data_IF_315017301755
#
_entry.id   IF_315017301755
#
_cell.length_a   1.000
_cell.length_b   1.000
_cell.length_c   1.000
_cell.angle_alpha   90.00
_cell.angle_beta   90.00
_cell.angle_gamma   90.00
#
_symmetry.space_group_name_H-M   'P 1'
#
loop_
_entity.id
_entity.type
_entity.pdbx_description
1 polymer ?
#
# COMPACT_ATOMS: atom_id res chain seq x y z
N UNK A 1 -2.62 -6.15 31.56
CA UNK A 1 -1.42 -5.19 31.40
C UNK A 1 -0.46 -6.36 30.55
N UNK A 2 0.47 -7.08 30.80
CA UNK A 2 1.34 -7.97 29.78
C UNK A 2 1.09 -8.59 28.84
N UNK A 3 -0.57 -8.42 29.13
CA UNK A 3 -0.86 -9.43 27.36
C UNK A 3 -1.39 -8.33 26.34
N UNK A 4 -1.69 -6.94 26.94
CA UNK A 4 -1.87 -6.25 25.57
C UNK A 4 -0.25 -5.31 24.97
N UNK A 5 0.54 -5.41 25.80
CA UNK A 5 2.12 -5.27 25.88
C UNK A 5 2.55 -6.22 24.58
N UNK A 6 2.21 -7.70 25.07
CA UNK A 6 2.91 -8.92 23.88
C UNK A 6 2.14 -8.70 22.73
N UNK A 7 0.52 -7.96 22.85
CA UNK A 7 0.25 -7.76 21.44
C UNK A 7 0.53 -6.21 20.49
N UNK A 8 0.74 -5.59 21.28
CA UNK A 8 1.56 -3.82 20.82
C UNK A 8 2.82 -4.36 19.93
N UNK A 9 3.55 -5.34 20.96
CA UNK A 9 5.29 -5.33 20.28
C UNK A 9 4.77 -6.12 18.86
N UNK A 10 3.76 -6.96 18.72
CA UNK A 10 4.12 -8.02 17.67
C UNK A 10 3.11 -7.53 16.73
N UNK A 11 2.38 -6.47 17.02
CA UNK A 11 1.73 -5.09 15.48
C UNK A 11 2.49 -4.17 15.45
N UNK A 12 3.76 -4.08 16.14
CA UNK A 12 4.99 -2.83 15.95
C UNK A 12 5.92 -3.83 15.44
N UNK A 13 6.21 -4.77 15.35
CA UNK A 13 6.93 -5.50 14.71
C UNK A 13 6.53 -6.25 13.21
N UNK A 14 5.24 -6.11 13.10
CA UNK A 14 4.17 -6.86 11.96
C UNK A 14 4.58 -5.52 11.03
N UNK A 15 4.11 -3.91 11.42
CA UNK A 15 4.59 -3.28 10.72
C UNK A 15 5.90 -2.40 10.46
N UNK A 16 6.51 -2.95 11.28
CA UNK A 16 8.20 -2.68 11.05
C UNK A 16 8.42 -4.03 9.61
N UNK A 17 8.13 -4.75 9.83
CA UNK A 17 8.29 -5.67 8.85
C UNK A 17 7.79 -5.51 7.58
N UNK A 18 6.37 -4.64 7.44
CA UNK A 18 6.27 -4.11 6.62
C UNK A 18 6.16 -3.25 5.94
N UNK A 19 7.04 -2.10 6.45
CA UNK A 19 8.10 -1.30 6.14
C UNK A 19 9.31 -1.56 5.07
N UNK A 20 9.77 -2.61 6.46
CA UNK A 20 10.90 -2.78 5.55
C UNK A 20 10.60 -3.97 4.12
N UNK A 21 9.65 -4.26 4.19
CA UNK A 21 8.78 -4.71 2.30
C UNK A 21 8.82 -3.95 1.49
N UNK A 22 8.10 -2.71 2.31
CA UNK A 22 8.09 -1.58 1.03
C UNK A 22 9.28 -0.59 0.74
N UNK A 23 10.43 -0.77 1.88
CA UNK A 23 11.46 0.00 1.41
C UNK A 23 12.11 -0.95 -0.04
N UNK A 24 11.95 -2.42 -0.01
CA UNK A 24 12.66 -3.32 -0.78
C UNK A 24 12.50 -3.25 -2.37
N UNK A 25 11.05 -2.69 -2.13
CA UNK A 25 10.19 -2.75 -3.56
C UNK A 25 9.94 -1.17 -3.89
N UNK A 26 10.31 0.06 -3.21
CA UNK A 26 10.44 0.89 -4.03
C UNK A 26 11.97 1.14 -4.58
N UNK A 27 12.93 0.44 -3.80
CA UNK A 27 14.09 -0.51 -4.70
C UNK A 27 13.51 -1.33 -5.04
N UNK A 28 14.07 -1.49 -6.78
CA UNK A 28 13.59 -2.47 -7.59
C UNK A 28 12.47 -1.58 -8.55
N UNK A 29 10.85 -1.03 -7.62
CA UNK A 29 10.45 0.12 -8.95
C UNK A 29 11.23 1.63 -9.39
N UNK A 30 11.59 1.77 -8.06
CA UNK A 30 12.64 3.18 -8.83
C UNK A 30 13.29 2.69 -10.37
N UNK A 31 14.44 1.64 -10.05
CA UNK A 31 15.38 1.12 -10.93
C UNK A 31 14.63 0.96 -11.82
N UNK A 32 13.60 0.36 -11.85
CA UNK A 32 12.72 0.13 -13.95
C UNK A 32 11.60 1.27 -14.23
N UNK A 33 11.79 2.13 -13.57
CA UNK A 33 10.54 3.09 -13.72
C UNK A 33 11.52 4.47 -13.87
N UNK A 34 12.28 4.47 -12.87
CA UNK A 34 13.43 6.02 -13.07
C UNK A 34 13.06 7.26 -12.95
N UNK A 35 12.99 8.13 -13.64
CA UNK A 35 12.41 9.83 -13.75
C UNK A 35 10.97 10.05 -14.10
N UNK A 36 10.33 8.25 -14.71
CA UNK A 36 9.17 8.72 -15.48
C UNK A 36 7.90 8.39 -14.62
N UNK A 37 8.22 7.63 -13.76
CA UNK A 37 6.83 7.51 -12.93
C UNK A 37 5.71 6.33 -13.12
N UNK A 38 5.32 5.83 -12.56
CA UNK A 38 3.60 5.10 -13.03
C UNK A 38 3.88 4.36 -14.33
N UNK A 39 4.88 3.78 -14.05
CA UNK A 39 5.14 2.59 -15.06
C UNK A 39 5.22 3.47 -16.74
N UNK A 40 5.71 4.55 -16.92
CA UNK A 40 4.95 5.51 -18.08
C UNK A 40 6.19 4.87 -19.30
N UNK A 41 7.07 3.95 -19.02
CA UNK A 41 8.01 3.40 -19.55
C UNK A 41 8.56 1.92 -20.12
N UNK A 42 7.62 1.40 -19.12
CA UNK A 42 7.63 0.12 -19.17
C UNK A 42 7.02 -0.44 -20.25
N UNK A 43 7.70 -1.62 -21.00
CA UNK A 43 7.06 -2.23 -21.89
C UNK A 43 6.18 -3.15 -21.77
N UNK A 44 4.57 -2.61 -21.20
CA UNK A 44 3.61 -3.53 -21.04
C UNK A 44 2.43 -2.43 -22.04
N UNK A 45 1.27 -2.88 -21.56
CA UNK A 45 0.14 -2.65 -22.03
C UNK A 45 -0.68 -1.46 -21.29
N UNK A 46 -1.82 -0.85 -22.05
CA UNK A 46 -2.00 0.49 -20.87
C UNK A 46 -3.38 0.54 -21.33
N UNK A 47 -4.08 0.94 -20.10
CA UNK A 47 -5.18 1.53 -20.37
C UNK A 47 -5.73 3.16 -20.04
N UNK A 48 -5.41 4.17 -20.80
CA UNK A 48 -5.66 5.68 -19.91
C UNK A 48 -7.00 5.80 -19.62
N UNK A 49 -7.79 5.31 -20.40
CA UNK A 49 -9.60 6.10 -19.79
C UNK A 49 -10.56 4.90 -19.79
N UNK A 50 -10.55 4.53 -18.69
CA UNK A 50 -11.84 4.26 -18.78
C UNK A 50 -12.68 4.70 -17.44
N UNK A 51 -14.21 4.61 -17.05
CA UNK A 51 -14.21 4.94 -16.23
C UNK A 51 -14.55 4.31 -14.46
N UNK A 52 -14.23 2.75 -14.74
CA UNK A 52 -13.83 2.39 -13.38
C UNK A 52 -12.16 2.70 -12.89
N UNK A 53 -11.59 3.42 -13.48
CA UNK A 53 -9.68 4.16 -13.17
C UNK A 53 -10.41 5.39 -12.38
N UNK A 54 -11.38 6.21 -12.54
CA UNK A 54 -11.83 7.20 -12.02
C UNK A 54 -12.13 6.96 -10.56
N UNK A 55 -13.17 5.33 -10.53
CA UNK A 55 -13.24 4.98 -9.10
C UNK A 55 -12.84 4.53 -8.45
N UNK A 56 -11.68 3.38 -8.89
CA UNK A 56 -10.81 2.70 -8.30
C UNK A 56 -9.65 2.67 -8.47
N UNK A 57 -9.56 3.37 -9.11
CA UNK A 57 -7.75 3.70 -9.40
C UNK A 57 -6.90 5.25 -9.34
N UNK A 58 -8.33 6.31 -9.06
CA UNK A 58 -7.95 7.52 -8.51
C UNK A 58 -7.53 8.44 -9.91
N UNK A 59 -8.56 7.74 -11.05
CA UNK A 59 -8.27 7.91 -12.45
C UNK A 59 -6.68 8.23 -12.62
N UNK A 60 -5.88 7.08 -12.40
CA UNK A 60 -4.67 6.97 -12.83
C UNK A 60 -4.89 6.18 -13.83
N UNK A 61 -3.76 5.85 -15.32
CA UNK A 61 -3.79 5.16 -15.94
C UNK A 61 -3.51 3.46 -15.59
N UNK A 62 -4.11 2.41 -15.72
CA UNK A 62 -3.80 1.31 -15.53
C UNK A 62 -2.91 0.64 -16.28
N UNK A 63 -1.55 -0.37 -15.93
CA UNK A 63 -1.31 -0.44 -16.67
C UNK A 63 -0.63 -2.22 -16.07
N UNK A 64 -0.43 -3.17 -17.90
CA UNK A 64 -0.17 -4.39 -17.06
C UNK A 64 1.13 -4.82 -15.95
N UNK A 65 1.99 -3.75 -15.95
CA UNK A 65 2.56 -4.36 -14.58
C UNK A 65 1.45 -3.86 -13.29
N UNK A 66 0.91 -2.53 -13.54
CA UNK A 66 0.02 -2.06 -12.35
C UNK A 66 -1.18 -3.89 -11.87
N UNK A 67 -1.59 -4.19 -12.89
CA UNK A 67 -2.43 -5.26 -13.01
C UNK A 67 -2.03 -6.70 -12.96
N UNK A 68 -0.49 -7.13 -12.95
CA UNK A 68 -0.14 -8.20 -12.07
C UNK A 68 0.84 -7.84 -10.88
N UNK A 69 1.57 -6.66 -10.75
CA UNK A 69 1.81 -6.46 -9.19
C UNK A 69 0.93 -6.32 -8.40
N UNK A 70 -0.14 -5.62 -7.91
CA UNK A 70 -1.21 -5.62 -7.33
C UNK A 70 -1.55 -6.56 -6.95
N UNK A 71 -2.22 -7.52 -7.71
CA UNK A 71 -2.83 -9.45 -6.88
C UNK A 71 -1.09 -9.91 -6.67
N UNK A 72 -0.09 -9.66 -7.54
CA UNK A 72 0.76 -10.61 -6.77
C UNK A 72 1.27 -10.34 -5.26
N UNK A 73 1.33 -9.06 -5.32
CA UNK A 73 1.31 -8.64 -3.98
C UNK A 73 0.46 -9.20 -2.79
N UNK A 74 -0.89 -8.89 -3.02
CA UNK A 74 -1.82 -9.49 -2.20
C UNK A 74 -2.02 -11.20 -1.91
N UNK A 75 -1.15 -12.01 -3.09
CA UNK A 75 -1.26 -13.18 -2.85
C UNK A 75 -0.01 -13.58 -1.85
N UNK A 76 1.08 -13.00 -2.04
CA UNK A 76 2.29 -12.97 -0.85
C UNK A 76 1.45 -12.82 0.67
N UNK A 77 0.67 -11.47 0.34
CA UNK A 77 -0.12 -11.14 2.24
C UNK A 77 -0.99 -11.95 2.93
N UNK A 78 -1.37 -12.80 1.84
CA UNK A 78 -2.87 -13.95 2.13
C UNK A 78 -1.93 -15.46 2.04
N UNK A 79 -1.31 -15.10 1.73
CA UNK A 79 -0.61 -16.85 1.49
C UNK A 79 -0.12 -17.69 3.09
N UNK A 80 -0.10 -16.88 4.20
CA UNK A 80 0.07 -17.25 5.82
C UNK A 80 -1.56 -17.88 5.70
N UNK A 81 -2.58 -17.53 5.25
CA UNK A 81 -3.98 -17.39 5.87
C UNK A 81 -4.72 -18.24 4.77
N UNK A 82 -3.91 -19.08 3.46
CA UNK A 82 -4.43 -19.68 2.78
C UNK A 82 -4.00 -21.45 3.14
N UNK A 83 -2.27 -20.86 2.92
CA UNK A 83 -1.49 -22.33 3.35
C UNK A 83 -1.90 -22.87 5.01
N UNK A 84 -2.12 -22.18 5.71
CA UNK A 84 -2.73 -22.11 7.11
C UNK A 84 -4.04 -23.35 7.28
N UNK A 85 -5.17 -23.00 6.38
CA UNK A 85 -6.68 -23.18 6.06
C UNK A 85 -7.13 -22.13 6.81
N UNK A 86 -6.40 -21.18 7.70
CA UNK A 86 -7.64 -20.08 8.79
C UNK A 86 -7.75 -18.82 8.09
N UNK A 87 -8.81 -18.21 8.37
CA UNK A 87 -9.53 -17.48 7.84
C UNK A 87 -10.35 -17.12 8.93
N UNK A 88 -10.54 -15.13 8.68
CA UNK A 88 -11.03 -15.10 9.98
C UNK A 88 -11.41 -13.48 9.59
N UNK A 89 -12.46 -12.57 9.84
CA UNK A 89 -12.49 -11.18 9.23
C UNK A 89 -11.33 -10.24 10.29
N UNK A 90 -10.81 -11.14 11.61
CA UNK A 90 -9.79 -10.20 11.54
C UNK A 90 -8.74 -9.83 11.31
N UNK A 91 -7.87 -11.36 10.40
CA UNK A 91 -7.02 -11.23 9.81
C UNK A 91 -7.17 -10.89 8.30
N UNK A 92 -8.43 -11.24 7.88
CA UNK A 92 -8.75 -10.30 6.59
C UNK A 92 -8.27 -8.69 6.52
N UNK A 93 -8.99 -7.70 8.27
CA UNK A 93 -8.64 -6.99 8.52
C UNK A 93 -6.86 -6.47 8.59
N UNK A 94 -6.32 -7.42 9.33
CA UNK A 94 -5.04 -7.09 9.21
C UNK A 94 -4.07 -7.31 8.22
N UNK A 95 -4.47 -8.17 7.23
CA UNK A 95 -3.98 -8.63 5.42
C UNK A 95 -3.97 -7.35 4.98
N UNK A 96 -5.32 -6.66 5.02
CA UNK A 96 -5.60 -5.73 4.21
C UNK A 96 -4.81 -4.09 4.51
N UNK A 97 -4.64 -4.36 5.72
CA UNK A 97 -4.05 -3.10 6.92
C UNK A 97 -2.39 -3.10 6.14
N UNK A 98 -2.14 -4.43 6.13
CA UNK A 98 -0.46 -4.34 5.66
C UNK A 98 -0.50 -4.21 4.79
N UNK A 99 -1.21 -4.81 3.47
CA UNK A 99 -1.23 -4.17 2.01
C UNK A 99 -1.43 -2.71 1.45
N UNK A 100 -2.01 -2.21 2.66
CA UNK A 100 -2.12 -0.80 2.79
C UNK A 100 -1.23 0.24 2.83
N UNK A 101 -0.49 -0.36 4.01
CA UNK A 101 0.41 0.25 4.90
C UNK A 101 1.77 0.13 3.75
N UNK A 102 1.54 -1.43 3.21
CA UNK A 102 2.91 -1.62 2.27
C UNK A 102 2.78 -0.57 1.07
N UNK A 103 1.92 -0.17 0.41
CA UNK A 103 1.77 0.18 -1.06
C UNK A 103 2.56 1.63 -0.32
N UNK A 104 1.30 2.44 0.90
CA UNK A 104 1.74 3.44 1.25
C UNK A 104 3.22 4.11 1.34
N UNK A 105 4.03 3.25 2.45
CA UNK A 105 5.33 3.26 2.33
C UNK A 105 6.27 2.99 1.51
N UNK A 106 5.83 1.88 0.53
CA UNK A 106 6.42 2.01 -0.91
C UNK A 106 6.25 3.42 -1.78
N UNK A 107 4.98 3.56 -1.81
CA UNK A 107 4.66 4.89 -2.92
C UNK A 107 5.86 6.31 -2.45
N UNK A 108 5.63 6.11 -0.95
CA UNK A 108 6.26 7.04 -0.78
C UNK A 108 7.91 6.80 -0.13
N UNK A 109 8.24 6.25 -0.03
CA UNK A 109 10.40 5.65 -0.29
C UNK A 109 10.29 5.69 -1.66
N UNK A 110 9.17 5.42 -2.64
CA UNK A 110 9.83 5.61 -3.71
C UNK A 110 9.59 7.25 -4.40
N UNK A 111 9.23 7.96 -3.71
CA UNK A 111 9.69 9.88 -3.82
C UNK A 111 10.50 10.04 -3.14
N UNK A 112 10.86 9.75 -1.81
CA UNK A 112 11.83 9.65 -0.82
C UNK A 112 13.02 9.45 -1.43
N UNK A 113 13.39 8.21 -1.96
CA UNK A 113 14.62 7.10 -2.42
C UNK A 113 15.09 7.93 -3.89
N UNK A 114 14.03 8.20 -4.74
CA UNK A 114 14.01 8.58 -6.10
C UNK A 114 14.95 9.84 -6.45
N UNK A 115 15.94 9.61 -6.99
CA UNK A 115 17.29 10.79 -7.11
C UNK A 115 16.84 11.83 -8.15
N UNK A 116 15.51 11.01 -8.85
CA UNK A 116 14.89 12.16 -10.13
C UNK A 116 13.84 13.31 -9.04
N UNK A 117 13.10 13.12 -8.21
CA UNK A 117 12.51 13.26 -7.25
C UNK A 117 13.07 14.26 -5.84
N UNK A 118 13.02 13.05 -4.89
CA UNK A 118 12.86 13.80 -3.46
C UNK A 118 12.29 14.32 -2.72
N UNK A 119 12.20 14.22 -1.90
CA UNK A 119 11.02 15.04 -0.97
C UNK A 119 10.03 16.65 -1.27
N UNK A 120 11.82 17.15 -2.42
CA UNK A 120 11.22 18.54 -2.85
C UNK A 120 10.44 18.81 -3.82
N UNK A 121 10.31 17.54 -4.66
CA UNK A 121 9.36 17.13 -5.60
C UNK A 121 8.26 16.29 -5.58
N UNK A 122 8.20 16.09 -4.11
CA UNK A 122 6.86 15.42 -4.21
C UNK A 122 4.91 16.35 -3.85
N UNK A 123 5.08 16.41 -4.95
CA UNK A 123 4.11 17.91 -5.07
C UNK A 123 3.24 17.40 -6.74
N UNK A 124 1.73 18.22 -6.39
CA UNK A 124 0.63 18.03 -7.93
C UNK A 124 1.55 18.40 -8.95
N UNK A 125 3.00 19.44 -9.32
CA UNK A 125 3.25 19.70 -10.43
C UNK A 125 4.36 18.62 -11.07
N UNK A 126 5.06 18.40 -10.21
CA UNK A 126 5.77 16.98 -10.77
C UNK A 126 5.17 15.66 -11.05
N UNK A 127 4.65 15.15 -9.97
CA UNK A 127 3.87 13.65 -9.70
C UNK A 127 2.23 14.07 -10.35
N UNK A 128 2.40 14.04 -11.67
CA UNK A 128 1.25 14.06 -12.59
C UNK A 128 0.49 12.91 -12.87
N UNK A 129 0.57 11.64 -12.40
CA UNK A 129 -0.49 10.70 -11.86
C UNK A 129 -1.36 10.89 -11.00
N UNK A 130 -0.55 11.36 -9.81
CA UNK A 130 -2.04 11.59 -8.33
C UNK A 130 -2.49 12.70 -8.81
N UNK A 131 -3.68 12.36 -8.92
CA UNK A 131 -5.04 13.39 -9.93
C UNK A 131 -5.32 14.46 -8.69
N UNK A 132 -5.30 13.90 -7.42
CA UNK A 132 -6.19 14.72 -6.34
C UNK A 132 -5.00 14.58 -4.94
N UNK A 133 -5.10 15.83 -4.71
CA UNK A 133 -4.28 15.71 -3.68
C UNK A 133 -4.98 16.82 -2.31
N UNK A 134 -4.76 16.61 -1.18
CA UNK A 134 -5.24 17.32 0.13
C UNK A 134 -4.00 17.53 0.96
N UNK A 135 -4.32 18.80 1.30
CA UNK A 135 -2.87 19.63 2.03
C UNK A 135 -1.56 19.36 0.76
N UNK A 136 -0.85 18.44 1.62
CA UNK A 136 1.08 17.62 0.93
C UNK A 136 1.09 16.73 0.54
N UNK A 137 -0.14 16.02 0.46
CA UNK A 137 0.08 14.72 -0.09
C UNK A 137 -1.09 13.94 -1.05
N UNK A 138 -0.96 13.26 -1.83
CA UNK A 138 -1.77 12.78 -2.71
C UNK A 138 -3.21 12.46 -1.78
N UNK A 139 -4.61 12.31 -1.92
CA UNK A 139 -6.22 12.08 -1.64
C UNK A 139 -6.14 10.86 -0.90
N UNK A 140 -4.86 9.74 -1.28
CA UNK A 140 -5.34 7.87 -1.37
C UNK A 140 -4.20 7.94 -0.66
N UNK A 141 -3.39 8.75 -0.16
CA UNK A 141 -2.44 8.47 1.22
C UNK A 141 -3.11 9.05 2.51
N UNK A 142 -4.27 9.64 2.37
CA UNK A 142 -5.30 9.93 4.01
C UNK A 142 -5.89 8.91 4.26
N UNK A 143 -6.57 8.51 2.69
CA UNK A 143 -7.89 7.65 2.76
C UNK A 143 -7.42 6.17 3.29
N UNK A 144 -6.37 5.41 2.86
CA UNK A 144 -5.83 4.61 2.77
C UNK A 144 -4.92 4.48 4.43
N UNK A 145 -4.39 5.59 4.74
CA UNK A 145 -3.84 5.73 6.26
C UNK A 145 -5.24 5.58 7.10
N UNK A 146 -6.04 6.39 7.01
CA UNK A 146 -7.32 6.18 7.94
C UNK A 146 -7.90 4.77 7.84
N UNK A 147 -8.29 4.44 6.54
CA UNK A 147 -8.59 2.88 6.68
C UNK A 147 -8.06 2.00 6.95
N UNK A 148 -6.69 2.08 6.90
CA UNK A 148 -5.11 1.10 7.68
C UNK A 148 -5.16 1.14 8.97
N UNK A 149 -5.46 2.25 9.69
CA UNK A 149 -5.63 2.75 11.45
C UNK A 149 -6.90 1.75 11.50
N UNK A 150 -8.05 2.33 10.72
CA UNK A 150 -9.07 1.75 11.44
C UNK A 150 -8.99 -0.13 11.53
N UNK A 151 -8.54 -0.91 10.54
CA UNK A 151 -8.73 -2.39 10.08
C UNK A 151 -7.74 -2.78 11.43
N UNK A 152 -6.31 -1.73 11.37
CA UNK A 152 -5.61 -2.42 12.36
C UNK A 152 -6.57 -2.62 13.80
N UNK A 153 -6.96 -1.63 14.08
CA UNK A 153 -7.92 -1.62 15.36
C UNK A 153 -8.64 -2.52 15.49
N UNK A 154 -9.70 -2.75 14.28
CA UNK A 154 -10.59 -4.30 14.10
C UNK A 154 -9.86 -5.15 14.44
N UNK A 155 -8.58 -5.61 14.00
CA UNK A 155 -7.99 -6.66 14.00
C UNK A 155 -7.48 -7.07 15.46
N UNK A 156 -7.19 -6.07 15.91
CA UNK A 156 -6.92 -6.22 17.74
C UNK A 156 -8.42 -6.09 18.45
N UNK A 157 -9.03 -6.10 18.41
CA UNK A 157 -10.57 -6.09 19.04
C UNK A 157 -10.73 -7.63 19.18
N UNK A 158 -10.96 -7.80 20.76
CA UNK A 158 -11.37 -9.36 21.51
C UNK A 158 -12.83 -9.77 20.27
N UNK A 159 -12.65 -10.82 20.46
CA UNK A 159 -14.45 -11.26 20.19
C UNK A 159 -14.76 -11.12 21.34
N UNK A 160 -16.04 -10.41 21.75
CA UNK A 160 -16.75 -10.44 22.96
C UNK A 160 -17.27 -11.95 22.66
N UNK A 161 -16.67 -12.96 23.55
CA UNK A 161 -17.47 -14.24 24.08
C UNK A 161 -18.67 -13.72 24.68
N UNK A 162 -20.03 -13.53 23.95
CA UNK A 162 -21.20 -13.50 24.31
C UNK A 162 -21.10 -14.66 25.38
N UNK A 163 -21.33 -15.05 26.82
CA UNK A 163 -21.83 -16.80 27.04
C UNK A 163 -23.03 -17.17 26.53
#
# INVERSE_FOLDING_TARGET
>A
MRQCACKAGRLIALIAWVVLLGFFFANVEIQIEGSAGWAANLPTWRIEHHWLLDIFWGGRPMTGYHAWVFPFVALFFHLPAVFFARWSWRMEARIVACIMTFWLVEDFLWFVLNPAYGVARFDPQHVAWHKHWIAFAPTDYWTMSAAACVLFSLSMREGSRRA
#
